data_IF_489916789983
#
_entry.id   IF_489916789983
#
_cell.length_a   1.000
_cell.length_b   1.000
_cell.length_c   1.000
_cell.angle_alpha   90.00
_cell.angle_beta   90.00
_cell.angle_gamma   90.00
#
_symmetry.space_group_name_H-M   'P 1'
#
loop_
_entity.id
_entity.type
_entity.pdbx_description
1 polymer ?
#
# COMPACT_ATOMS: atom_id res chain seq x y z
N UNK A 1 -0.13 2.24 27.94
CA UNK A 1 -1.38 2.53 26.87
C UNK A 1 -1.28 2.18 25.59
N UNK A 2 -2.20 1.50 24.97
CA UNK A 2 -1.70 1.02 23.19
C UNK A 2 -2.55 2.30 22.90
N UNK A 3 -1.48 2.68 21.51
CA UNK A 3 -1.88 3.65 20.75
C UNK A 3 -2.52 3.11 19.32
N UNK A 4 -2.88 3.82 18.50
CA UNK A 4 -3.85 3.71 17.31
C UNK A 4 -2.40 2.90 16.42
N UNK A 5 -1.56 2.91 16.33
CA UNK A 5 -0.64 2.62 15.49
C UNK A 5 0.08 0.88 16.00
N UNK A 6 -0.18 0.57 17.22
CA UNK A 6 -0.31 -0.63 18.06
C UNK A 6 -1.09 -1.11 17.54
N UNK A 7 -2.51 -0.75 17.55
CA UNK A 7 -4.19 -1.51 16.96
C UNK A 7 -3.72 -1.62 15.74
N UNK A 8 -3.16 -0.55 14.86
CA UNK A 8 -2.99 -1.02 13.21
C UNK A 8 -2.01 -2.29 12.74
N UNK A 9 -1.30 -2.28 13.50
CA UNK A 9 -0.14 -3.40 13.11
C UNK A 9 -0.92 -4.83 14.29
N UNK A 10 -1.22 -4.98 15.70
CA UNK A 10 -2.17 -5.86 15.56
C UNK A 10 -3.10 -6.34 14.91
N UNK A 11 -3.73 -5.41 13.89
CA UNK A 11 -4.64 -6.11 12.75
C UNK A 11 -4.17 -6.34 12.00
N UNK A 12 -3.27 -5.45 11.24
CA UNK A 12 -2.30 -6.31 9.82
C UNK A 12 -1.81 -7.59 10.17
N UNK A 13 -1.28 -7.65 11.57
CA UNK A 13 -0.40 -8.98 12.12
C UNK A 13 -1.79 -10.29 11.78
N UNK A 14 -3.12 -10.23 11.97
CA UNK A 14 -4.31 -11.20 12.04
C UNK A 14 -4.09 -11.19 10.43
N UNK A 15 -4.40 -10.27 9.77
CA UNK A 15 -5.12 -10.07 8.11
C UNK A 15 -3.87 -10.88 7.44
N UNK A 16 -2.66 -10.62 7.94
CA UNK A 16 -0.84 -10.86 7.44
C UNK A 16 -1.01 -12.59 7.17
N UNK A 17 -1.59 -13.27 8.58
CA UNK A 17 -1.59 -14.97 8.99
C UNK A 17 -2.74 -15.41 8.55
N UNK A 18 -3.76 -14.46 7.81
CA UNK A 18 -4.47 -15.20 7.03
C UNK A 18 -4.60 -15.28 5.22
N UNK A 19 -3.76 -13.86 5.15
CA UNK A 19 -3.40 -14.37 3.68
C UNK A 19 -2.12 -15.15 3.32
N UNK A 20 -1.73 -15.80 4.29
CA UNK A 20 -0.46 -16.49 3.96
C UNK A 20 -0.97 -18.23 4.23
N UNK A 21 -2.22 -18.26 4.30
CA UNK A 21 -2.56 -19.25 4.33
C UNK A 21 -3.79 -19.44 2.77
N UNK A 22 -3.70 -18.48 2.43
CA UNK A 22 -4.75 -18.08 1.19
C UNK A 22 -3.60 -18.52 0.10
N UNK A 23 -2.25 -17.81 -0.17
CA UNK A 23 -1.34 -17.96 -0.68
C UNK A 23 0.28 -18.36 -0.33
N UNK A 24 0.76 -19.43 -0.89
CA UNK A 24 1.93 -19.57 -0.16
C UNK A 24 3.07 -18.26 -0.59
N UNK A 25 4.12 -18.59 0.06
CA UNK A 25 5.33 -17.48 -0.25
C UNK A 25 6.17 -18.01 -1.70
N UNK A 26 6.05 -19.38 -2.03
CA UNK A 26 6.91 -19.73 -2.79
C UNK A 26 6.03 -19.41 -4.55
N UNK A 27 4.75 -19.47 -4.27
CA UNK A 27 3.46 -19.41 -5.39
C UNK A 27 3.39 -17.61 -5.82
N UNK A 28 3.59 -17.12 -4.56
CA UNK A 28 3.46 -15.13 -4.81
C UNK A 28 5.07 -14.90 -5.51
N UNK A 29 6.53 -15.38 -5.26
CA UNK A 29 7.56 -15.15 -5.67
C UNK A 29 7.81 -16.08 -6.84
N UNK A 30 7.05 -17.06 -7.48
CA UNK A 30 6.53 -17.21 -8.76
C UNK A 30 5.95 -16.43 -9.59
N UNK A 31 4.83 -15.81 -9.37
CA UNK A 31 3.96 -14.70 -9.78
C UNK A 31 5.02 -13.44 -9.90
N UNK A 32 5.84 -12.96 -8.86
CA UNK A 32 6.56 -11.59 -8.79
C UNK A 32 7.52 -11.61 -10.13
N UNK A 33 8.48 -13.29 -10.08
CA UNK A 33 9.43 -13.01 -11.14
C UNK A 33 8.66 -12.98 -12.69
N UNK A 34 7.34 -13.62 -13.06
CA UNK A 34 7.16 -13.09 -14.22
C UNK A 34 6.63 -11.99 -14.35
N UNK A 35 6.97 -10.93 -13.31
CA UNK A 35 6.34 -9.56 -13.51
C UNK A 35 7.64 -8.58 -14.49
N UNK A 36 6.93 -7.62 -15.10
CA UNK A 36 7.88 -6.61 -15.65
C UNK A 36 8.71 -6.01 -14.58
N UNK A 37 10.09 -5.69 -15.01
CA UNK A 37 11.11 -4.75 -13.88
C UNK A 37 10.58 -3.59 -13.96
N UNK A 38 10.71 -3.58 -11.97
CA UNK A 38 10.08 -1.75 -11.59
C UNK A 38 10.55 -0.97 -11.76
N UNK A 39 9.58 -0.13 -12.43
CA UNK A 39 10.29 1.32 -12.68
C UNK A 39 11.26 2.11 -11.27
N UNK A 40 11.95 2.89 -12.18
CA UNK A 40 12.92 3.58 -11.44
C UNK A 40 12.75 4.62 -10.60
N UNK A 41 12.01 4.46 -9.14
CA UNK A 41 11.01 5.12 -7.80
C UNK A 41 12.81 6.32 -7.99
N UNK A 42 14.12 5.66 -7.16
CA UNK A 42 14.59 6.54 -7.12
C UNK A 42 15.39 7.90 -8.02
N UNK A 43 15.51 7.18 -9.33
CA UNK A 43 15.57 7.75 -9.99
C UNK A 43 14.47 9.58 -10.74
N UNK A 44 12.84 8.73 -10.18
CA UNK A 44 11.99 10.05 -10.38
C UNK A 44 12.22 10.39 -9.52
N UNK A 45 12.51 10.48 -7.95
CA UNK A 45 12.89 11.63 -7.08
C UNK A 45 14.31 12.35 -7.14
N UNK A 46 14.85 12.06 -8.05
CA UNK A 46 16.14 13.20 -8.06
C UNK A 46 15.74 14.26 -9.20
N UNK A 47 16.75 15.33 -9.03
CA UNK A 47 16.98 16.44 -9.72
C UNK A 47 16.46 17.56 -8.79
N UNK A 48 16.60 19.31 -9.33
CA UNK A 48 16.55 20.32 -8.62
C UNK A 48 15.33 20.76 -8.50
N UNK A 49 13.99 20.42 -8.73
CA UNK A 49 12.45 20.99 -8.76
C UNK A 49 11.93 19.89 -8.21
N UNK A 50 10.48 20.57 -7.80
CA UNK A 50 9.43 19.89 -6.90
C UNK A 50 8.81 18.78 -7.05
N UNK A 51 9.14 17.78 -6.66
CA UNK A 51 8.17 16.30 -7.15
C UNK A 51 7.49 15.90 -5.84
N UNK A 52 6.31 15.36 -6.74
CA UNK A 52 5.55 15.16 -6.27
C UNK A 52 4.91 13.32 -5.94
N UNK A 53 4.51 12.72 -4.91
CA UNK A 53 4.18 11.71 -4.25
C UNK A 53 2.49 11.88 -4.39
N UNK A 54 2.04 11.53 -5.14
CA UNK A 54 0.37 11.63 -4.74
C UNK A 54 -0.34 10.65 -4.48
N UNK A 55 -1.12 10.52 -3.12
CA UNK A 55 -1.73 9.32 -2.64
C UNK A 55 -3.12 9.48 -3.11
N UNK A 56 -3.37 7.86 -3.32
CA UNK A 56 -4.78 7.61 -3.49
C UNK A 56 -5.50 7.14 -2.14
N UNK A 57 -6.59 7.85 -1.70
CA UNK A 57 -6.97 7.09 -0.52
C UNK A 57 -8.16 7.50 -0.45
N UNK A 58 -9.19 6.80 0.19
CA UNK A 58 -10.67 6.59 0.86
C UNK A 58 -10.86 7.04 1.90
N UNK A 59 -10.03 6.53 2.82
CA UNK A 59 -9.94 7.30 4.72
C UNK A 59 -9.16 6.94 5.40
N UNK A 60 -8.89 7.40 6.13
CA UNK A 60 -7.87 7.46 7.39
C UNK A 60 -8.37 7.57 8.69
N UNK A 61 -7.44 6.70 10.00
CA UNK A 61 -7.95 6.91 11.70
C UNK A 61 -8.63 7.97 12.07
N UNK A 62 -7.68 9.16 11.22
CA UNK A 62 -7.26 10.91 11.81
C UNK A 62 -8.34 11.51 11.15
N UNK A 63 -9.14 11.33 10.21
CA UNK A 63 -10.00 12.12 9.00
C UNK A 63 -11.40 11.57 8.74
N UNK A 64 -11.48 9.92 8.71
CA UNK A 64 -12.64 9.03 8.54
C UNK A 64 -12.74 9.02 7.55
N UNK A 65 -13.80 8.98 6.38
CA UNK A 65 -14.36 9.30 4.96
C UNK A 65 -13.72 10.36 4.34
N UNK A 66 -12.67 9.91 3.67
CA UNK A 66 -12.01 11.39 2.96
C UNK A 66 -12.79 11.35 1.74
N UNK A 67 -13.29 10.31 0.97
CA UNK A 67 -14.06 10.41 -0.56
C UNK A 67 -15.07 9.32 -0.52
N UNK A 68 -16.29 9.69 -0.28
CA UNK A 68 -17.66 8.77 -0.42
C UNK A 68 -17.43 8.29 -1.96
N UNK A 69 -17.21 8.84 -2.97
CA UNK A 69 -17.54 8.10 -4.28
C UNK A 69 -16.03 7.72 -4.79
N UNK A 70 -15.42 6.71 -4.28
CA UNK A 70 -14.05 6.66 -4.42
C UNK A 70 -14.03 5.20 -6.25
N UNK A 71 -13.19 6.32 -6.70
CA UNK A 71 -12.99 5.55 -8.15
C UNK A 71 -11.56 5.94 -7.77
N UNK A 72 -10.94 4.87 -7.40
CA UNK A 72 -9.06 4.83 -7.42
C UNK A 72 -8.95 4.60 -8.81
N UNK A 73 -9.05 4.48 -10.18
CA UNK A 73 -8.56 4.50 -11.31
C UNK A 73 -8.68 5.70 -12.10
N UNK A 74 -9.83 6.47 -11.44
CA UNK A 74 -9.63 8.27 -12.42
C UNK A 74 -9.11 8.96 -11.06
N UNK A 75 -8.35 8.79 -9.95
CA UNK A 75 -7.54 9.38 -8.94
C UNK A 75 -6.46 9.34 -9.59
N UNK A 76 -6.00 8.21 -10.05
CA UNK A 76 -4.44 7.57 -10.74
C UNK A 76 -4.05 8.44 -11.80
#
# INVERSE_FOLDING_TARGET
>A
MPNILDEIVAAKRIELAESKTQVSLADLESVADGQPRPLNLSGALLGGGVRLIAEVKKASPSRGLLVPDFDHLKLA
#
